data_IF_615314851195
#
_entry.id   IF_615314851195
#
_cell.length_a   1.000
_cell.length_b   1.000
_cell.length_c   1.000
_cell.angle_alpha   90.00
_cell.angle_beta   90.00
_cell.angle_gamma   90.00
#
_symmetry.space_group_name_H-M   'P 1'
#
loop_
_entity.id
_entity.type
_entity.pdbx_description
1 polymer ?
#
# COMPACT_ATOMS: atom_id res chain seq x y z
N UNK A 1 -39.88 3.87 -42.54
CA UNK A 1 -39.38 2.34 -42.76
C UNK A 1 -38.20 3.16 -42.91
N UNK A 2 -36.81 3.10 -41.98
CA UNK A 2 -36.76 1.88 -41.08
C UNK A 2 -35.20 1.39 -41.22
N UNK A 3 -34.47 0.91 -40.27
CA UNK A 3 -33.28 0.75 -39.94
C UNK A 3 -31.92 1.71 -39.84
N UNK A 4 -31.35 2.30 -38.97
CA UNK A 4 -30.96 1.88 -37.54
C UNK A 4 -29.25 0.65 -37.75
N UNK A 5 -28.39 1.02 -36.90
CA UNK A 5 -27.27 0.32 -36.77
C UNK A 5 -26.24 1.10 -35.87
N UNK A 6 -25.89 1.17 -35.09
CA UNK A 6 -24.73 1.28 -33.78
C UNK A 6 -24.00 0.17 -33.97
N UNK A 7 -22.78 0.15 -33.74
CA UNK A 7 -21.87 -0.52 -32.82
C UNK A 7 -20.60 -0.33 -32.89
N UNK A 8 -20.14 1.18 -31.76
CA UNK A 8 -19.19 0.41 -30.73
C UNK A 8 -18.13 -0.35 -30.71
N UNK A 9 -16.93 0.28 -30.88
CA UNK A 9 -15.44 -0.45 -30.03
C UNK A 9 -14.49 0.71 -29.69
N UNK A 10 -14.53 0.30 -28.65
CA UNK A 10 -13.74 1.72 -26.97
C UNK A 10 -11.87 1.20 -27.63
N UNK A 11 -11.54 2.41 -26.36
CA UNK A 11 -10.22 2.93 -26.30
C UNK A 11 -9.48 1.61 -26.14
N UNK A 12 -9.25 0.04 -26.42
CA UNK A 12 -8.54 -0.71 -25.95
C UNK A 12 -7.66 -0.95 -27.43
N UNK A 13 -6.58 -0.10 -28.17
CA UNK A 13 -5.58 -0.05 -29.28
C UNK A 13 -4.85 -0.95 -28.41
N UNK A 14 -3.85 -1.80 -28.87
CA UNK A 14 -3.08 -2.87 -29.03
C UNK A 14 -1.85 -1.87 -29.18
N UNK A 15 -0.78 -2.15 -27.98
CA UNK A 15 0.61 -1.57 -28.06
C UNK A 15 1.41 -1.79 -29.25
N UNK A 16 2.32 -0.95 -29.64
CA UNK A 16 2.82 -0.97 -30.59
C UNK A 16 4.30 -1.94 -30.16
N UNK A 17 4.87 -2.66 -30.88
CA UNK A 17 6.20 -2.89 -30.80
C UNK A 17 7.58 -1.89 -30.60
N UNK A 18 8.38 -2.81 -29.52
CA UNK A 18 9.89 -2.04 -29.44
C UNK A 18 9.85 -0.45 -29.65
N UNK A 19 10.46 0.36 -28.98
CA UNK A 19 11.20 1.54 -29.32
C UNK A 19 10.36 3.27 -29.47
N UNK A 20 9.62 3.58 -28.45
CA UNK A 20 9.26 4.52 -28.22
C UNK A 20 9.92 5.31 -26.97
N UNK A 21 11.00 5.35 -26.90
CA UNK A 21 11.76 6.61 -26.04
C UNK A 21 10.71 7.21 -25.57
N UNK A 22 10.54 7.40 -23.85
CA UNK A 22 9.83 7.75 -23.37
C UNK A 22 10.21 9.56 -23.53
N UNK A 23 9.18 10.55 -24.49
CA UNK A 23 10.15 11.52 -24.79
C UNK A 23 9.29 12.58 -24.53
N UNK A 24 8.00 12.90 -24.08
CA UNK A 24 7.67 13.88 -23.19
C UNK A 24 7.25 13.36 -21.83
N UNK A 25 7.43 15.16 -21.09
CA UNK A 25 7.37 14.81 -19.77
C UNK A 25 6.20 14.15 -19.11
N UNK A 26 4.71 13.93 -20.11
CA UNK A 26 3.45 13.75 -19.37
C UNK A 26 3.80 11.82 -19.78
N UNK A 27 4.66 11.27 -20.40
CA UNK A 27 4.67 9.92 -20.84
C UNK A 27 5.30 9.41 -19.84
N UNK A 28 6.64 10.46 -19.04
CA UNK A 28 7.66 9.75 -18.44
C UNK A 28 6.92 9.77 -16.51
N UNK A 29 5.93 10.90 -16.52
CA UNK A 29 5.03 10.73 -15.37
C UNK A 29 4.25 10.04 -14.90
N UNK A 30 3.72 9.72 -16.35
CA UNK A 30 2.76 8.00 -16.44
C UNK A 30 3.35 6.57 -16.21
N UNK A 31 4.85 6.65 -16.56
CA UNK A 31 5.47 5.61 -16.59
C UNK A 31 5.89 5.88 -14.93
N UNK A 32 6.70 6.41 -14.29
CA UNK A 32 6.68 6.72 -13.24
C UNK A 32 6.14 6.10 -12.27
N UNK A 33 4.48 6.73 -12.18
CA UNK A 33 3.41 6.49 -11.79
C UNK A 33 3.16 4.95 -11.75
N UNK A 34 3.60 4.54 -12.57
CA UNK A 34 3.07 3.30 -12.83
C UNK A 34 3.80 1.86 -12.06
N UNK A 35 5.06 2.38 -12.62
CA UNK A 35 6.23 1.90 -11.60
C UNK A 35 5.96 1.94 -10.14
N UNK A 36 5.87 3.16 -9.65
CA UNK A 36 5.44 3.64 -8.14
C UNK A 36 4.68 2.78 -7.62
N UNK A 37 3.49 2.64 -8.17
CA UNK A 37 2.17 1.69 -7.89
C UNK A 37 2.78 0.00 -7.99
N UNK A 38 3.07 -0.22 -9.29
CA UNK A 38 3.79 -1.69 -9.38
C UNK A 38 4.98 -2.27 -8.45
N UNK A 39 5.70 -1.08 -7.57
CA UNK A 39 6.02 -1.37 -5.90
C UNK A 39 5.68 -1.33 -5.61
N UNK A 40 4.33 -0.53 -5.13
CA UNK A 40 3.29 -0.69 -3.94
C UNK A 40 2.66 -1.72 -4.13
N UNK A 41 2.13 -2.68 -5.19
CA UNK A 41 1.34 -4.18 -5.41
C UNK A 41 2.58 -5.02 -4.46
N UNK A 42 3.51 -4.84 -4.75
CA UNK A 42 4.75 -5.92 -4.46
C UNK A 42 5.27 -5.96 -3.02
N UNK A 43 5.07 -4.55 -2.69
CA UNK A 43 5.33 -4.45 -1.06
C UNK A 43 4.36 -3.85 -0.07
N UNK A 44 3.05 -4.02 -0.60
CA UNK A 44 1.94 -3.33 -0.04
C UNK A 44 1.92 -3.24 1.33
N UNK A 45 2.40 -4.95 2.31
CA UNK A 45 2.45 -5.02 3.69
C UNK A 45 3.52 -3.66 4.46
N UNK A 46 4.79 -3.59 3.51
CA UNK A 46 5.94 -2.68 4.20
C UNK A 46 5.59 -1.32 3.77
N UNK A 47 4.62 -1.36 2.89
CA UNK A 47 4.12 -0.02 2.49
C UNK A 47 3.02 0.49 2.94
N UNK A 48 2.33 -0.69 3.64
CA UNK A 48 0.89 0.31 4.46
C UNK A 48 0.97 0.71 5.90
N UNK A 49 2.22 -0.16 5.97
CA UNK A 49 2.91 0.05 7.63
C UNK A 49 3.67 1.23 7.79
N UNK A 50 4.30 2.26 6.83
CA UNK A 50 4.95 3.29 6.92
C UNK A 50 3.93 4.66 7.29
N UNK A 51 4.03 5.35 8.08
CA UNK A 51 3.64 6.35 8.79
C UNK A 51 3.36 7.38 7.31
N UNK A 52 4.63 7.44 6.28
CA UNK A 52 4.09 8.66 5.18
C UNK A 52 2.84 7.96 4.68
N UNK A 53 2.22 6.91 4.77
CA UNK A 53 0.39 6.86 3.72
C UNK A 53 -0.36 7.65 4.45
N UNK A 54 0.23 8.13 5.95
CA UNK A 54 -0.89 9.31 6.83
C UNK A 54 -0.08 10.63 5.81
N UNK A 55 0.35 11.23 5.18
CA UNK A 55 1.06 12.19 4.24
C UNK A 55 0.26 11.85 3.00
N UNK A 56 -0.10 11.13 2.32
CA UNK A 56 -0.83 10.92 0.94
C UNK A 56 -2.27 11.84 1.01
N UNK A 57 -2.57 12.43 0.20
CA UNK A 57 -4.17 13.35 -0.12
C UNK A 57 -5.32 11.90 -0.18
N UNK A 58 -6.08 12.72 -0.34
CA UNK A 58 -7.24 11.25 -0.07
C UNK A 58 -7.21 10.68 -1.77
N UNK A 59 -7.00 11.20 -2.98
CA UNK A 59 -7.11 10.80 -4.09
C UNK A 59 -5.98 9.87 -3.88
N UNK A 60 -4.55 10.35 -3.82
CA UNK A 60 -3.81 9.39 -3.81
C UNK A 60 -3.77 8.12 -2.72
N UNK A 61 -4.62 8.41 -2.09
CA UNK A 61 -5.23 6.90 -0.83
C UNK A 61 -5.75 5.93 -1.73
N UNK A 62 -6.56 6.74 -2.21
CA UNK A 62 -7.84 6.14 -2.74
C UNK A 62 -7.19 5.55 -4.09
N UNK A 63 -6.56 5.94 -4.67
CA UNK A 63 -5.58 5.11 -6.20
C UNK A 63 -5.08 3.75 -5.92
N UNK A 64 -4.75 3.91 -4.22
CA UNK A 64 -3.74 2.90 -3.86
C UNK A 64 -5.09 1.77 -3.42
N UNK A 65 -5.88 2.44 -2.80
CA UNK A 65 -6.98 1.01 -1.79
C UNK A 65 -7.83 0.68 -2.91
N UNK A 66 -8.10 1.64 -4.20
CA UNK A 66 -9.53 0.66 -5.29
C UNK A 66 -8.85 -0.06 -5.88
N UNK A 67 -7.20 0.02 -5.69
CA UNK A 67 -6.24 -1.28 -7.05
C UNK A 67 -6.93 -2.42 -6.56
N UNK A 68 -7.38 -3.29 -7.72
CA UNK A 68 -7.18 -4.52 -7.56
C UNK A 68 -6.17 -5.43 -7.85
N UNK A 69 -5.12 -4.55 -7.89
CA UNK A 69 -3.79 -5.46 -8.11
C UNK A 69 -2.65 -5.55 -6.51
N UNK A 70 -3.23 -5.31 -6.14
CA UNK A 70 -2.73 -5.12 -4.35
C UNK A 70 -2.77 -6.26 -3.56
N UNK A 71 -1.24 -6.44 -3.50
CA UNK A 71 -0.97 -7.50 -2.84
C UNK A 71 -0.89 -7.69 -1.13
N UNK A 72 -2.19 -7.76 -0.87
CA UNK A 72 -1.93 -7.72 0.82
C UNK A 72 -2.33 -9.10 1.58
N UNK A 73 -2.14 -9.47 2.85
CA UNK A 73 -1.97 -10.94 3.07
C UNK A 73 -3.32 -11.22 4.04
N UNK A 74 -4.07 -10.15 4.38
CA UNK A 74 -5.00 -9.65 5.37
C UNK A 74 -5.89 -8.03 5.13
N UNK A 75 -6.85 -8.26 4.63
CA UNK A 75 -7.50 -6.86 4.25
C UNK A 75 -7.63 -6.21 5.50
N UNK A 76 -7.55 -6.48 6.66
CA UNK A 76 -7.67 -5.43 8.39
C UNK A 76 -6.02 -4.70 7.95
N UNK A 77 -4.67 -5.41 7.26
CA UNK A 77 -3.64 -4.21 7.22
C UNK A 77 -4.46 -3.15 6.33
N UNK A 78 -5.16 -3.07 5.40
CA UNK A 78 -5.74 -1.85 4.57
C UNK A 78 -6.54 -0.77 5.35
N UNK A 79 -7.76 -1.94 5.73
CA UNK A 79 -8.10 -1.36 7.03
C UNK A 79 -7.39 -0.29 7.95
N UNK A 80 -6.63 -0.78 8.86
CA UNK A 80 -6.11 -0.16 9.75
C UNK A 80 -5.12 1.30 9.33
N UNK A 81 -4.64 0.97 7.92
CA UNK A 81 -3.96 2.05 7.29
C UNK A 81 -4.73 2.89 7.22
N UNK A 82 -6.31 3.02 6.76
CA UNK A 82 -7.23 4.03 6.66
C UNK A 82 -7.71 3.96 7.67
N UNK A 83 -7.80 3.68 8.77
CA UNK A 83 -8.18 4.13 10.34
C UNK A 83 -6.92 5.36 10.62
N UNK A 84 -5.92 4.86 10.54
CA UNK A 84 -4.76 5.94 10.92
C UNK A 84 -4.34 7.00 9.87
N UNK A 85 -4.94 7.39 8.62
CA UNK A 85 -4.97 8.27 7.79
C UNK A 85 -6.09 8.91 8.19
N UNK A 86 -7.31 8.50 8.59
CA UNK A 86 -7.74 9.33 9.01
C UNK A 86 -7.92 9.96 10.28
N UNK A 87 -7.22 9.42 11.07
CA UNK A 87 -6.69 9.94 12.67
C UNK A 87 -5.83 11.13 12.35
N UNK A 88 -5.49 11.15 11.25
CA UNK A 88 -3.96 12.21 11.14
C UNK A 88 -4.72 13.00 10.07
N UNK A 89 -6.14 12.92 9.30
CA UNK A 89 -6.36 13.98 8.43
C UNK A 89 -7.25 14.58 9.07
N UNK A 90 -8.08 14.18 10.77
CA UNK A 90 -8.92 14.90 11.13
C UNK A 90 -7.67 15.65 11.91
N UNK A 91 -6.65 15.59 12.70
CA UNK A 91 -5.91 16.21 12.83
C UNK A 91 -5.24 17.23 12.37
N UNK A 92 -5.29 17.35 10.63
CA UNK A 92 -4.92 18.17 9.83
C UNK A 92 -5.85 19.36 9.52
N UNK A 93 -6.97 18.78 9.36
CA UNK A 93 -8.34 19.95 9.57
C UNK A 93 -8.86 20.10 10.84
N UNK A 94 -7.75 19.86 11.89
CA UNK A 94 -8.24 20.55 13.03
C UNK A 94 -9.79 20.20 13.71
N UNK A 95 -10.69 18.80 13.01
CA UNK A 95 -11.70 18.12 13.54
C UNK A 95 -11.20 17.04 14.82
N UNK A 96 -12.30 17.20 15.21
CA UNK A 96 -12.16 16.10 16.35
C UNK A 96 -12.23 14.85 15.83
N UNK A 97 -11.77 13.56 16.56
CA UNK A 97 -11.62 12.37 16.34
C UNK A 97 -12.88 11.69 16.68
N UNK A 98 -14.16 12.12 16.02
CA UNK A 98 -15.15 11.17 15.73
C UNK A 98 -15.59 10.03 14.98
N UNK A 99 -16.25 9.31 14.71
CA UNK A 99 -16.43 8.60 13.79
C UNK A 99 -16.65 8.92 12.44
N UNK A 100 -18.08 9.82 12.71
CA UNK A 100 -18.97 10.65 11.79
C UNK A 100 -17.64 11.65 10.85
N UNK A 101 -16.94 12.03 11.48
CA UNK A 101 -15.53 13.01 10.85
C UNK A 101 -14.77 12.12 10.41
N UNK A 102 -13.94 11.18 10.50
CA UNK A 102 -13.45 10.23 10.11
C UNK A 102 -13.62 9.77 9.20
N UNK A 103 -15.34 9.33 9.53
CA UNK A 103 -15.71 8.82 8.25
C UNK A 103 -15.61 9.57 6.54
N UNK A 104 -16.64 11.13 7.32
CA UNK A 104 -16.49 12.31 6.14
C UNK A 104 -15.21 12.62 5.59
N UNK A 105 -14.01 12.48 6.44
CA UNK A 105 -12.38 12.28 5.54
C UNK A 105 -12.51 11.60 5.07
N UNK A 106 -12.70 10.46 5.39
CA UNK A 106 -12.31 9.10 4.19
C UNK A 106 -12.78 9.04 3.09
N UNK A 107 -14.30 9.61 2.79
CA UNK A 107 -15.71 9.31 1.98
C UNK A 107 -15.57 7.84 2.06
N UNK A 108 -16.94 7.27 1.50
CA UNK A 108 -17.77 6.15 1.25
C UNK A 108 -16.87 5.19 0.59
N UNK A 109 -16.48 5.97 -0.62
CA UNK A 109 -15.74 5.09 -1.71
C UNK A 109 -14.43 4.08 -1.40
N UNK A 110 -13.72 5.22 -0.56
CA UNK A 110 -12.33 4.22 -0.13
C UNK A 110 -12.39 3.55 1.25
N UNK A 111 -14.07 3.96 1.70
CA UNK A 111 -14.26 2.69 2.67
C UNK A 111 -14.84 1.65 2.36
N UNK A 112 -14.95 1.40 1.04
CA UNK A 112 -15.66 0.52 0.78
C UNK A 112 -14.43 -0.22 0.18
N UNK A 113 -13.73 0.03 -0.62
CA UNK A 113 -12.50 -0.28 -1.00
C UNK A 113 -11.77 -1.00 -0.49
N UNK A 114 -12.11 -1.61 0.88
CA UNK A 114 -11.84 -2.51 1.84
C UNK A 114 -12.88 -4.03 1.17
N UNK A 115 -12.11 -4.85 1.54
CA UNK A 115 -12.83 -6.41 0.96
C UNK A 115 -13.29 -6.85 2.17
N UNK A 116 -14.11 -6.30 2.98
CA UNK A 116 -14.35 -6.99 4.30
C UNK A 116 -15.39 -8.36 4.33
N UNK A 117 -16.17 -8.60 3.45
CA UNK A 117 -16.18 -10.32 3.05
C UNK A 117 -14.88 -11.38 2.61
N UNK A 118 -13.63 -11.06 2.86
CA UNK A 118 -13.14 -11.94 2.98
C UNK A 118 -12.23 -11.90 4.52
N UNK A 119 -12.46 -10.84 4.67
CA UNK A 119 -12.06 -11.08 6.63
C UNK A 119 -12.50 -12.17 7.44
N UNK A 120 -11.81 -12.87 8.03
CA UNK A 120 -12.62 -14.03 8.88
C UNK A 120 -13.55 -13.20 10.14
N UNK A 121 -14.63 -13.52 10.96
CA UNK A 121 -15.27 -12.93 11.70
C UNK A 121 -14.57 -12.02 13.06
N UNK A 122 -13.40 -12.83 13.70
CA UNK A 122 -12.07 -12.48 14.41
C UNK A 122 -12.01 -11.17 13.58
N UNK A 123 -11.60 -10.84 12.78
CA UNK A 123 -10.65 -9.99 12.13
C UNK A 123 -11.99 -8.41 12.09
N UNK A 124 -13.46 -9.24 11.59
CA UNK A 124 -14.09 -7.92 11.39
C UNK A 124 -14.92 -7.32 12.40
N UNK A 125 -14.58 -8.24 13.65
CA UNK A 125 -15.31 -8.04 14.84
C UNK A 125 -14.57 -7.14 15.71
N UNK A 126 -13.07 -7.50 15.60
CA UNK A 126 -11.77 -6.71 16.12
C UNK A 126 -11.46 -5.14 15.81
N UNK A 127 -11.10 -5.15 14.87
CA UNK A 127 -10.97 -3.89 13.69
C UNK A 127 -12.45 -3.20 12.99
N UNK A 128 -12.81 -3.44 12.07
CA UNK A 128 -14.26 -2.80 11.44
C UNK A 128 -15.27 -1.98 12.16
N UNK A 129 -15.84 -3.39 12.84
CA UNK A 129 -16.85 -3.25 14.11
C UNK A 129 -16.48 -2.22 14.56
N UNK A 130 -15.39 -2.04 15.45
CA UNK A 130 -15.32 -1.17 16.78
C UNK A 130 -14.58 0.00 16.38
N UNK A 131 -14.32 0.35 15.27
CA UNK A 131 -13.82 1.60 14.83
C UNK A 131 -14.66 2.40 14.97
N UNK A 132 -16.26 2.30 14.38
CA UNK A 132 -17.70 3.23 14.33
C UNK A 132 -17.65 3.95 12.90
N UNK A 133 -16.70 3.33 12.04
CA UNK A 133 -16.23 3.96 10.90
C UNK A 133 -17.85 3.17 9.67
N UNK A 134 -18.47 1.99 10.13
CA UNK A 134 -19.44 1.24 9.53
C UNK A 134 -20.69 1.50 10.12
N UNK A 135 -21.59 2.36 9.55
CA UNK A 135 -22.91 2.59 10.45
C UNK A 135 -23.50 0.81 10.71
N UNK A 136 -24.48 0.95 11.43
CA UNK A 136 -24.84 -0.06 12.18
C UNK A 136 -25.62 -1.30 11.48
N UNK A 137 -26.31 -0.40 10.62
CA UNK A 137 -27.01 -1.37 9.30
C UNK A 137 -26.02 -1.94 8.83
N UNK A 138 -24.82 -1.66 8.14
CA UNK A 138 -23.94 -1.64 7.10
C UNK A 138 -22.57 -3.05 8.04
N UNK A 139 -22.48 -2.80 9.22
CA UNK A 139 -22.10 -3.40 10.33
C UNK A 139 -22.81 -4.84 10.24
N UNK A 140 -23.97 -4.91 10.61
CA UNK A 140 -25.10 -5.91 10.71
C UNK A 140 -25.19 -6.41 9.38
N UNK A 141 -25.58 -6.12 7.74
CA UNK A 141 -25.29 -6.70 6.36
C UNK A 141 -23.98 -7.37 6.34
N UNK A 142 -23.03 -6.65 6.66
CA UNK A 142 -21.01 -7.11 6.47
C UNK A 142 -21.36 -8.63 7.31
N UNK A 143 -21.36 -8.30 9.01
CA UNK A 143 -21.44 -9.66 9.40
C UNK A 143 -22.16 -10.39 9.03
N UNK A 144 -23.70 -10.22 8.67
CA UNK A 144 -24.54 -11.15 8.56
C UNK A 144 -24.13 -12.13 7.27
N UNK A 145 -23.03 -11.72 6.40
CA UNK A 145 -22.52 -12.25 5.27
C UNK A 145 -21.66 -13.47 5.67
N UNK A 146 -20.81 -12.64 6.15
CA UNK A 146 -19.64 -13.46 6.67
C UNK A 146 -19.71 -14.48 7.34
N UNK A 147 -20.90 -14.35 8.15
CA UNK A 147 -21.39 -15.83 9.08
C UNK A 147 -22.63 -16.66 8.56
N UNK A 148 -23.10 -16.21 7.52
CA UNK A 148 -23.57 -16.75 6.48
C UNK A 148 -25.42 -16.93 6.92
N UNK A 149 -25.85 -15.83 7.85
CA UNK A 149 -26.97 -15.19 7.73
C UNK A 149 -28.10 -14.95 7.07
N UNK A 150 -29.27 -14.63 7.20
CA UNK A 150 -30.29 -14.41 6.16
C UNK A 150 -30.12 -12.51 6.55
N UNK A 151 -29.65 -12.19 5.39
CA UNK A 151 -29.65 -10.66 5.55
C UNK A 151 -30.60 -9.75 5.01
N UNK A 152 -31.40 -8.82 5.13
CA UNK A 152 -32.14 -7.41 4.83
C UNK A 152 -31.31 -7.19 3.65
N UNK A 153 -32.26 -6.50 2.69
CA UNK A 153 -31.61 -6.07 1.69
C UNK A 153 -31.19 -4.49 2.06
N UNK A 154 -30.06 -4.41 1.49
CA UNK A 154 -29.43 -3.29 1.91
C UNK A 154 -29.13 -2.11 0.41
N UNK A 155 -29.55 -1.43 -0.65
CA UNK A 155 -29.68 -0.93 -1.54
C UNK A 155 -28.04 -0.58 -2.25
N UNK A 156 -27.91 0.14 -0.93
CA UNK A 156 -26.38 0.96 -1.10
C UNK A 156 -24.99 0.04 -0.90
N UNK A 157 -25.50 -0.88 -0.02
CA UNK A 157 -24.01 -2.25 0.14
C UNK A 157 -24.31 -3.14 -1.34
N UNK A 158 -26.06 -3.38 -1.86
CA UNK A 158 -25.43 -4.16 -2.62
C UNK A 158 -24.73 -3.74 -4.33
N UNK A 159 -24.53 -2.87 -4.27
CA UNK A 159 -23.96 -2.09 -5.20
C UNK A 159 -22.20 -2.78 -5.06
N UNK A 160 -21.91 -2.59 -4.02
CA UNK A 160 -20.52 -2.75 -3.33
C UNK A 160 -20.22 -3.91 -2.87
N UNK A 161 -21.13 -4.87 -2.33
CA UNK A 161 -20.55 -6.32 -2.03
C UNK A 161 -20.24 -7.31 -2.74
N UNK A 162 -20.60 -7.07 -4.31
CA UNK A 162 -19.57 -7.82 -5.42
C UNK A 162 -18.33 -7.76 -5.16
N UNK A 163 -17.91 -6.24 -5.21
CA UNK A 163 -16.21 -5.83 -4.97
C UNK A 163 -15.99 -6.52 -3.83
N UNK A 164 -16.48 -6.62 -2.46
CA UNK A 164 -16.11 -6.91 -1.32
C UNK A 164 -15.70 -8.23 -1.35
N UNK A 165 -16.77 -9.04 -2.29
CA UNK A 165 -16.34 -10.57 -2.17
C UNK A 165 -15.06 -11.05 -3.11
N UNK A 166 -14.72 -10.28 -4.06
CA UNK A 166 -14.13 -10.82 -5.18
C UNK A 166 -12.33 -10.70 -4.65
N UNK A 167 -11.51 -11.45 -4.38
CA UNK A 167 -10.32 -11.34 -3.99
C UNK A 167 -9.50 -10.80 -4.88
N UNK A 168 -8.21 -9.61 -4.41
CA UNK A 168 -7.58 -9.17 -5.52
C UNK A 168 -6.83 -9.88 -6.65
N UNK A 169 -6.97 -8.80 -7.36
CA UNK A 169 -5.86 -10.08 -8.83
C UNK A 169 -4.46 -10.28 -8.43
N UNK A 170 -3.47 -10.74 -9.12
CA UNK A 170 -2.17 -10.93 -8.74
C UNK A 170 -1.74 -9.93 -9.87
N UNK A 171 -0.50 -9.35 -9.61
CA UNK A 171 -0.01 -8.22 -10.14
C UNK A 171 0.45 -9.02 -12.05
N UNK A 172 0.21 -8.23 -12.88
CA UNK A 172 0.15 -8.98 -14.37
C UNK A 172 1.22 -8.19 -14.78
N UNK A 173 1.78 -6.76 -14.38
CA UNK A 173 2.52 -5.57 -15.15
C UNK A 173 4.04 -6.29 -14.79
N UNK A 174 4.62 -5.69 -16.01
CA UNK A 174 6.09 -5.67 -16.08
C UNK A 174 6.51 -4.04 -15.64
N UNK A 175 7.90 -3.52 -14.63
CA UNK A 175 8.23 -2.38 -14.82
C UNK A 175 8.55 -1.66 -15.92
N UNK A 176 7.68 -0.52 -16.16
CA UNK A 176 8.31 0.45 -17.72
C UNK A 176 9.94 0.90 -17.15
N UNK A 177 10.47 0.30 -18.64
CA UNK A 177 12.22 1.23 -18.09
C UNK A 177 11.71 2.59 -18.66
N UNK A 178 12.65 3.83 -17.63
CA UNK A 178 12.39 4.84 -17.77
C UNK A 178 13.68 5.47 -18.14
N UNK A 179 14.52 4.93 -18.56
CA UNK A 179 16.08 5.04 -19.03
C UNK A 179 16.55 3.96 -19.24
N UNK A 180 17.74 3.75 -20.45
CA UNK A 180 18.82 2.62 -20.30
C UNK A 180 19.45 2.16 -19.02
N UNK A 181 19.30 2.97 -17.99
CA UNK A 181 19.78 2.38 -16.85
C UNK A 181 18.73 1.56 -15.74
N UNK A 182 17.22 1.71 -16.18
CA UNK A 182 16.22 1.02 -15.68
C UNK A 182 16.15 -0.17 -16.48
N UNK A 183 16.82 -0.69 -17.89
CA UNK A 183 16.59 -1.39 -18.80
C UNK A 183 17.70 -2.39 -18.12
N UNK A 184 18.76 -2.16 -17.38
CA UNK A 184 19.53 -3.27 -17.09
C UNK A 184 19.02 -4.33 -16.14
N UNK A 185 18.32 -5.78 -16.62
CA UNK A 185 17.34 -6.51 -16.31
C UNK A 185 18.22 -6.98 -14.80
N UNK A 186 16.86 -7.06 -13.68
CA UNK A 186 17.79 -7.76 -12.34
C UNK A 186 17.13 -8.97 -12.73
N UNK A 187 18.14 -9.98 -13.56
CA UNK A 187 17.88 -11.10 -13.58
C UNK A 187 18.04 -11.51 -11.93
N UNK A 188 17.01 -12.62 -11.63
CA UNK A 188 16.79 -13.20 -10.45
C UNK A 188 18.16 -13.30 -9.82
N UNK A 189 17.91 -12.45 -8.66
CA UNK A 189 18.32 -13.63 -6.92
C UNK A 189 17.20 -12.79 -6.29
N UNK A 190 17.21 -14.29 -5.76
CA UNK A 190 16.78 -14.02 -4.42
C UNK A 190 17.25 -13.23 -3.30
N UNK A 191 16.69 -12.23 -2.76
CA UNK A 191 17.21 -11.97 -1.76
C UNK A 191 17.10 -12.90 -0.29
N UNK A 192 17.75 -13.83 -0.60
CA UNK A 192 17.72 -15.17 0.21
C UNK A 192 18.86 -14.09 1.47
N UNK A 193 18.00 -14.15 2.77
CA UNK A 193 18.85 -13.79 4.10
C UNK A 193 19.67 -15.30 4.38
N UNK A 194 20.65 -14.91 3.93
CA UNK A 194 21.75 -16.23 5.02
C UNK A 194 22.50 -15.83 5.79
N UNK A 195 22.16 -16.62 6.61
CA UNK A 195 22.23 -16.61 8.49
C UNK A 195 24.01 -16.94 8.03
N UNK A 196 24.48 -16.33 9.06
CA UNK A 196 26.04 -16.58 9.61
C UNK A 196 26.41 -18.07 9.31
N UNK A 197 27.62 -18.53 9.16
CA UNK A 197 28.67 -19.42 9.38
C UNK A 197 30.46 -18.82 9.41
N UNK A 198 30.72 -19.36 10.51
CA UNK A 198 32.22 -18.67 10.83
C UNK A 198 33.29 -19.53 10.07
N UNK A 199 34.15 -19.51 9.36
CA UNK A 199 35.66 -20.17 9.48
C UNK A 199 36.55 -19.75 8.95
N UNK A 200 37.65 -19.72 9.64
CA UNK A 200 38.82 -18.65 9.87
C UNK A 200 39.81 -18.98 9.10
N UNK A 201 40.62 -17.79 8.83
CA UNK A 201 42.06 -18.32 8.57
C UNK A 201 42.28 -16.80 8.28
N UNK A 202 43.76 -16.03 8.62
CA UNK A 202 44.85 -16.41 9.21
C UNK A 202 45.73 -14.97 9.05
N UNK A 203 46.21 -14.67 10.09
CA UNK A 203 47.74 -13.88 9.96
C UNK A 203 47.96 -12.34 10.03
N UNK A 204 47.64 -11.67 10.63
CA UNK A 204 48.65 -10.64 11.04
C UNK A 204 49.42 -10.39 12.37
N UNK A 205 50.21 -10.65 13.29
CA UNK A 205 50.60 -10.31 14.67
C UNK A 205 51.10 -9.18 14.31
N UNK A 206 50.32 -8.22 15.83
CA UNK A 206 51.35 -6.61 15.99
C UNK A 206 51.37 -6.94 17.61
N UNK A 207 52.18 -7.21 18.46
CA UNK A 207 52.70 -7.13 20.09
C UNK A 207 52.18 -5.57 20.53
N UNK A 208 52.03 -5.00 21.19
CA UNK A 208 51.30 -5.70 22.97
C UNK A 208 51.50 -4.23 23.87
N UNK A 209 50.45 -4.83 24.63
CA UNK A 209 50.75 -3.97 25.62
C UNK A 209 49.40 -3.68 26.80
N UNK A 210 49.60 -4.76 27.45
CA UNK A 210 48.81 -3.94 29.26
C UNK A 210 48.54 -2.76 29.70
N UNK A 211 47.26 -2.51 30.29
CA UNK A 211 47.05 -1.84 31.44
C UNK A 211 45.27 -2.17 31.68
N UNK A 212 45.00 -2.59 32.73
CA UNK A 212 43.76 -2.29 33.32
C UNK A 212 43.50 -1.02 33.75
N UNK A 213 42.30 -0.41 33.62
CA UNK A 213 42.34 0.64 34.79
C UNK A 213 40.36 0.74 34.75
N UNK A 214 40.25 0.61 35.88
CA UNK A 214 38.62 0.77 36.21
C UNK A 214 38.09 2.03 36.66
N UNK A 215 36.78 2.53 36.00
CA UNK A 215 36.19 3.53 36.47
C UNK A 215 35.70 4.96 35.35
N UNK A 216 34.47 4.94 34.47
CA UNK A 216 33.92 5.90 34.88
C UNK A 216 32.39 6.08 34.17
N UNK A 217 30.99 5.76 34.89
CA UNK A 217 30.24 6.49 33.89
C UNK A 217 29.66 7.21 33.43
N UNK A 218 29.34 7.48 32.10
CA UNK A 218 28.26 8.53 31.92
C UNK A 218 27.90 8.43 30.73
N UNK A 219 26.33 8.45 30.33
CA UNK A 219 25.92 9.40 28.46
C UNK A 219 25.59 8.65 27.96
N UNK A 220 24.56 7.70 27.73
CA UNK A 220 23.28 8.26 26.59
C UNK A 220 24.12 8.47 24.89
N UNK A 221 23.99 7.05 24.19
CA UNK A 221 24.61 7.18 23.42
C UNK A 221 22.72 6.90 22.26
N UNK A 222 22.84 7.89 21.91
CA UNK A 222 22.01 8.48 20.63
C UNK A 222 22.10 6.70 19.69
N UNK A 223 20.58 6.37 19.71
CA UNK A 223 20.44 5.28 18.75
C UNK A 223 20.58 6.47 17.17
N UNK A 224 21.52 5.62 16.61
CA UNK A 224 22.08 6.01 14.80
C UNK A 224 21.16 5.37 14.85
N UNK A 225 19.68 5.48 14.42
CA UNK A 225 18.68 4.98 13.12
C UNK A 225 19.98 4.59 11.76
N UNK A 226 19.94 3.01 11.79
CA UNK A 226 20.46 2.03 10.81
C UNK A 226 19.06 2.62 9.72
N UNK A 227 19.20 3.32 9.00
CA UNK A 227 17.78 3.82 7.97
C UNK A 227 18.21 2.98 6.81
N UNK A 228 17.50 1.39 6.83
CA UNK A 228 17.65 0.39 6.40
C UNK A 228 17.59 1.40 4.74
N UNK A 229 18.27 0.17 3.87
CA UNK A 229 17.98 0.93 2.23
C UNK A 229 17.00 1.25 2.16
N UNK A 230 16.07 -0.21 2.40
CA UNK A 230 14.25 0.25 1.86
C UNK A 230 13.79 1.57 2.54
N UNK A 231 14.49 2.18 3.33
CA UNK A 231 13.43 3.25 4.21
C UNK A 231 13.86 4.78 3.14
N UNK A 232 14.78 4.69 2.50
CA UNK A 232 14.94 5.54 0.87
C UNK A 232 14.18 5.39 -0.17
N UNK A 233 14.32 3.89 -0.34
CA UNK A 233 13.37 4.16 -1.62
C UNK A 233 11.76 4.59 -1.14
N UNK A 234 11.26 3.74 0.01
CA UNK A 234 10.02 4.42 -0.11
C UNK A 234 10.16 6.02 0.54
N UNK A 235 11.20 6.51 0.74
CA UNK A 235 11.08 7.78 0.29
C UNK A 235 10.85 8.51 -0.64
N UNK A 236 11.24 8.02 -1.81
CA UNK A 236 11.21 8.77 -3.51
C UNK A 236 9.83 8.01 -3.66
N UNK A 237 9.42 7.01 -3.44
CA UNK A 237 7.97 6.18 -3.91
C UNK A 237 7.02 7.32 -3.28
N UNK A 238 7.13 7.67 -2.21
CA UNK A 238 5.91 8.62 -1.54
C UNK A 238 6.20 10.07 -2.12
N UNK A 239 7.65 10.63 -1.77
CA UNK A 239 7.52 11.99 -2.90
C UNK A 239 7.19 11.69 -4.19
N UNK A 240 7.51 10.56 -5.19
CA UNK A 240 6.83 10.72 -6.60
C UNK A 240 5.71 10.44 -6.34
N UNK A 241 4.91 10.14 -5.96
CA UNK A 241 3.69 9.77 -5.30
C UNK A 241 3.09 11.58 -4.97
N UNK A 242 3.61 12.19 -4.50
CA UNK A 242 2.91 13.39 -3.80
C UNK A 242 2.99 14.26 -4.73
N UNK A 243 4.20 13.97 -5.66
CA UNK A 243 4.11 15.17 -6.63
C UNK A 243 3.47 14.69 -7.94
N UNK A 244 2.59 13.38 -8.20
CA UNK A 244 2.52 13.10 -9.58
C UNK A 244 0.39 12.92 -9.17
N UNK A 245 0.41 13.50 -7.96
CA UNK A 245 -1.17 13.39 -7.19
C UNK A 245 -1.77 14.97 -6.68
N UNK A 246 -0.66 15.83 -6.83
CA UNK A 246 -0.44 17.28 -6.51
C UNK A 246 -0.71 18.02 -7.55
#
# INVERSE_FOLDING_TARGET
MGHTAQVTDGPYQCLPACSEDITDAMSYCGALQHNCLEYIDMHTKEVLEQEKVEDLDLEGLRIIAERETLTIPLESVLFDALVRWCNRECKRKRLELSAENKRAVLGEETLYAVRYLLMSSEEFLAGPMQSGLLNQTEVNVILGYILHHPVHENPHLAKVIPQMRTPRKKPQGQPIPLSQRSSIGVCGHDIVMSEVDGSASGSARWWGGRKSIKKAAQKQKKQKNQRSTGSRIMEYVFTALSWVFD
#
